data_IF_802104650194
#
_entry.id   IF_802104650194
#
_cell.length_a   1.000
_cell.length_b   1.000
_cell.length_c   1.000
_cell.angle_alpha   90.00
_cell.angle_beta   90.00
_cell.angle_gamma   90.00
#
_symmetry.space_group_name_H-M   'P 1'
#
loop_
_entity.id
_entity.type
_entity.pdbx_description
1 polymer ?
#
# COMPACT_ATOMS: atom_id res chain seq x y z
N UNK A 1 -2.76 -1.10 -15.25
CA UNK A 1 -2.98 -1.08 -14.24
C UNK A 1 -1.97 -0.50 -13.42
N UNK A 2 -0.53 -0.71 -13.70
CA UNK A 2 0.86 0.51 -13.20
C UNK A 2 1.04 1.71 -13.32
N UNK A 3 -0.03 2.36 -14.20
CA UNK A 3 0.43 4.03 -14.54
C UNK A 3 -1.05 4.07 -13.98
N UNK A 4 -2.01 3.59 -13.27
CA UNK A 4 -3.15 4.04 -12.60
C UNK A 4 -3.06 4.07 -11.36
N UNK A 5 -2.07 4.32 -10.83
CA UNK A 5 -2.52 4.21 -8.71
C UNK A 5 -2.23 5.63 -9.05
N UNK A 6 -2.60 6.18 -7.54
CA UNK A 6 -3.14 7.61 -7.50
C UNK A 6 -2.56 7.27 -6.02
N UNK A 7 -1.36 8.17 -5.59
CA UNK A 7 -1.10 8.63 -4.06
C UNK A 7 -2.28 9.83 -3.43
N UNK A 8 -2.68 9.58 -1.93
CA UNK A 8 -3.56 10.63 -1.17
C UNK A 8 -2.56 10.67 0.09
N UNK A 9 -2.30 11.75 0.07
CA UNK A 9 -1.53 11.65 2.19
C UNK A 9 -2.22 12.35 2.66
N UNK A 10 -2.94 11.89 3.87
CA UNK A 10 -3.61 12.62 4.73
C UNK A 10 -2.37 12.65 6.03
N UNK A 11 -2.37 13.78 6.13
CA UNK A 11 -1.75 14.39 7.46
C UNK A 11 -2.93 14.64 8.72
N UNK A 12 -3.23 13.45 9.30
CA UNK A 12 -4.26 13.10 10.67
C UNK A 12 -3.14 13.38 12.12
N UNK A 13 -3.31 14.85 12.19
CA UNK A 13 -3.21 15.60 13.09
C UNK A 13 -1.45 15.42 14.18
N UNK A 14 -1.21 14.81 15.47
CA UNK A 14 -0.09 14.80 16.04
C UNK A 14 0.23 12.96 15.84
N UNK A 15 0.00 12.45 14.90
CA UNK A 15 -0.36 10.57 14.75
C UNK A 15 0.75 10.36 13.47
N UNK A 16 1.03 9.23 13.22
CA UNK A 16 1.43 9.17 12.06
C UNK A 16 0.27 9.14 11.07
N UNK A 17 1.22 9.45 9.70
CA UNK A 17 0.61 9.83 8.61
C UNK A 17 -0.22 8.27 8.21
N UNK A 18 -1.24 8.36 7.62
CA UNK A 18 -1.85 7.39 6.51
C UNK A 18 -1.81 8.15 4.80
N UNK A 19 -1.14 6.92 4.31
CA UNK A 19 -1.46 6.53 3.19
C UNK A 19 -2.31 6.33 2.12
N UNK A 20 -2.87 6.50 1.66
CA UNK A 20 -3.77 6.14 0.50
C UNK A 20 -3.36 5.42 -0.91
N UNK A 21 -3.28 4.49 -1.46
CA UNK A 21 -3.28 3.92 -2.68
C UNK A 21 -4.43 3.74 -3.52
N UNK A 22 -4.54 4.82 -4.21
CA UNK A 22 -6.15 4.30 -5.48
C UNK A 22 -5.53 4.20 -6.56
N UNK A 23 -6.59 2.80 -7.03
CA UNK A 23 -6.49 2.15 -8.42
C UNK A 23 -7.52 2.77 -8.94
N UNK A 24 -7.31 3.91 -9.77
CA UNK A 24 -8.75 4.70 -10.99
C UNK A 24 -9.37 3.89 -11.54
N UNK A 25 -8.84 2.68 -12.08
CA UNK A 25 -9.20 1.59 -13.35
C UNK A 25 -10.33 1.41 -12.50
N UNK A 26 -10.13 0.52 -11.08
CA UNK A 26 -11.29 -0.42 -10.69
C UNK A 26 -11.82 0.46 -8.97
N UNK A 27 -11.10 1.57 -8.91
CA UNK A 27 -11.89 2.38 -7.74
C UNK A 27 -11.53 1.88 -6.38
N UNK A 28 -10.78 0.90 -6.56
CA UNK A 28 -10.16 -0.26 -5.00
C UNK A 28 -8.88 1.02 -4.35
N UNK A 29 -8.81 0.31 -3.09
CA UNK A 29 -7.90 1.26 -2.59
C UNK A 29 -7.07 0.67 -1.22
N UNK A 30 -5.77 1.20 -0.95
CA UNK A 30 -5.30 0.15 0.14
C UNK A 30 -4.99 1.56 0.93
N UNK A 31 -5.18 1.68 2.04
CA UNK A 31 -4.41 2.65 3.31
C UNK A 31 -3.31 1.91 4.06
N UNK A 32 -2.57 2.29 4.33
CA UNK A 32 -1.45 2.32 4.83
C UNK A 32 -1.10 3.06 6.11
N UNK A 33 -0.19 2.91 7.30
CA UNK A 33 0.15 3.68 8.27
C UNK A 33 1.10 3.65 8.04
N UNK A 34 2.24 5.13 7.88
CA UNK A 34 3.23 5.89 7.58
C UNK A 34 3.43 5.95 6.15
N UNK A 35 4.56 6.65 5.52
CA UNK A 35 4.46 7.10 4.56
C UNK A 35 5.49 5.56 3.32
N UNK A 36 4.50 5.60 2.61
CA UNK A 36 4.92 4.21 1.34
C UNK A 36 6.62 5.00 0.74
N UNK A 37 7.26 3.90 1.64
CA UNK A 37 8.54 3.90 1.16
C UNK A 37 8.84 3.26 -0.04
N UNK A 38 8.65 1.85 -0.45
CA UNK A 38 8.41 1.45 -1.85
C UNK A 38 7.36 0.47 -2.14
N UNK A 39 7.16 0.19 -3.37
CA UNK A 39 6.57 -0.58 -3.71
C UNK A 39 6.25 -0.91 -5.09
N UNK A 40 6.01 -2.18 -5.31
CA UNK A 40 5.88 -2.57 -6.74
C UNK A 40 5.16 -3.73 -6.88
N UNK A 41 4.27 -4.25 -8.13
CA UNK A 41 3.52 -4.93 -8.38
C UNK A 41 4.21 -5.87 -9.05
N UNK A 42 3.49 -7.33 -9.03
CA UNK A 42 3.95 -8.09 -9.57
C UNK A 42 3.79 -9.02 -10.95
N UNK A 43 4.58 -9.74 -11.46
CA UNK A 43 4.41 -10.25 -12.72
C UNK A 43 2.66 -10.24 -13.73
N UNK A 44 1.85 -10.35 -12.83
CA UNK A 44 1.08 -10.50 -13.39
C UNK A 44 -0.24 -9.27 -13.28
N UNK A 45 0.05 -8.42 -12.35
CA UNK A 45 -0.51 -7.27 -11.94
C UNK A 45 -1.47 -6.79 -11.11
N UNK A 46 -1.83 -8.26 -10.48
CA UNK A 46 -3.15 -8.01 -9.39
C UNK A 46 -2.55 -7.90 -7.94
N UNK A 47 -1.22 -8.29 -7.74
CA UNK A 47 -0.29 -7.98 -6.55
C UNK A 47 0.01 -6.93 -6.09
N UNK A 48 0.03 -6.31 -5.58
CA UNK A 48 0.72 -5.16 -5.17
C UNK A 48 1.82 -5.21 -3.81
N UNK A 49 3.11 -5.14 -3.69
CA UNK A 49 4.03 -4.85 -2.69
C UNK A 49 3.73 -3.41 -2.09
N UNK A 50 3.74 -3.46 -0.94
CA UNK A 50 4.14 -2.19 -0.82
C UNK A 50 4.39 -2.13 0.93
N UNK A 51 5.60 -1.35 1.02
CA UNK A 51 6.68 -1.16 2.29
C UNK A 51 6.11 0.11 2.94
N UNK A 52 5.85 0.64 4.02
CA UNK A 52 5.68 1.32 4.44
C UNK A 52 6.41 1.73 6.10
N UNK A 53 6.75 3.16 6.25
CA UNK A 53 7.85 3.92 6.93
C UNK A 53 7.39 3.53 8.79
N UNK A 54 8.09 2.76 9.62
CA UNK A 54 7.66 2.39 11.21
C UNK A 54 6.86 0.79 11.02
N UNK A 55 6.64 0.33 9.72
CA UNK A 55 5.81 -0.94 9.21
C UNK A 55 7.36 -1.91 9.70
N UNK A 56 7.34 -2.90 10.44
CA UNK A 56 7.85 -3.89 10.72
C UNK A 56 6.91 -5.12 9.34
N UNK A 57 6.30 -4.66 8.64
CA UNK A 57 5.54 -5.88 7.82
C UNK A 57 5.81 -5.16 6.30
N UNK A 58 5.90 -6.31 5.45
CA UNK A 58 5.48 -5.80 4.39
C UNK A 58 4.07 -5.94 3.80
N UNK A 59 3.32 -5.43 3.06
CA UNK A 59 1.92 -5.20 2.94
C UNK A 59 1.47 -5.73 1.24
N UNK A 60 0.90 -7.02 1.40
CA UNK A 60 0.47 -7.74 -0.18
C UNK A 60 -0.91 -7.15 -0.17
N UNK A 61 -1.11 -6.76 -1.44
CA UNK A 61 -2.65 -5.93 -1.73
C UNK A 61 -2.85 -6.53 -3.02
N UNK A 62 -3.95 -7.42 -2.68
CA UNK A 62 -4.92 -7.81 -4.01
C UNK A 62 -5.79 -6.76 -4.50
N UNK A 63 -5.48 -6.15 -5.48
CA UNK A 63 -6.02 -5.46 -6.44
C UNK A 63 -7.62 -5.60 -7.10
N UNK A 64 -7.44 -7.19 -7.27
CA UNK A 64 -8.90 -8.11 -7.90
C UNK A 64 -9.94 -8.04 -6.61
N UNK A 65 -9.42 -8.44 -5.59
CA UNK A 65 -10.33 -8.69 -4.36
C UNK A 65 -10.36 -7.35 -3.62
N UNK A 66 -9.57 -6.78 -3.40
CA UNK A 66 -9.59 -5.49 -2.44
C UNK A 66 -8.97 -5.84 -1.38
N UNK A 67 -8.52 -6.66 -0.96
CA UNK A 67 -7.98 -7.94 -0.01
C UNK A 67 -6.35 -7.90 0.55
N UNK A 68 -5.96 -6.90 1.79
CA UNK A 68 -4.30 -6.83 2.36
C UNK A 68 -4.29 -8.21 2.88
N UNK A 69 -3.16 -8.36 3.03
CA UNK A 69 -2.45 -9.19 3.82
C UNK A 69 -1.21 -8.68 4.51
N UNK A 70 -0.49 -9.09 5.14
CA UNK A 70 0.70 -8.55 5.99
C UNK A 70 1.81 -9.52 6.63
N UNK A 71 3.03 -9.35 5.69
CA UNK A 71 3.93 -10.30 5.93
C UNK A 71 4.87 -9.98 6.93
N UNK A 72 5.37 -10.52 8.04
CA UNK A 72 6.15 -10.23 9.46
C UNK A 72 7.80 -9.97 8.01
N UNK A 73 8.50 -9.10 7.89
CA UNK A 73 9.90 -8.72 7.52
C UNK A 73 10.77 -9.69 7.90
N UNK A 74 10.66 -9.77 9.49
CA UNK A 74 11.39 -10.09 10.25
C UNK A 74 12.53 -9.39 10.49
N UNK A 75 12.67 -8.46 10.25
CA UNK A 75 13.58 -7.44 10.37
C UNK A 75 13.10 -6.62 11.66
N UNK A 76 14.40 -6.77 12.57
CA UNK A 76 14.90 -6.49 13.89
C UNK A 76 16.05 -5.77 14.45
#
# INVERSE_FOLDING_TARGET
MKDSLYFYHEKSGPGTPIQFTWQKTSGNYLAVTGNCVAMDWDKDGDILAVIAEKSSCIYLWDANTNKTSQLDSGMR
#
